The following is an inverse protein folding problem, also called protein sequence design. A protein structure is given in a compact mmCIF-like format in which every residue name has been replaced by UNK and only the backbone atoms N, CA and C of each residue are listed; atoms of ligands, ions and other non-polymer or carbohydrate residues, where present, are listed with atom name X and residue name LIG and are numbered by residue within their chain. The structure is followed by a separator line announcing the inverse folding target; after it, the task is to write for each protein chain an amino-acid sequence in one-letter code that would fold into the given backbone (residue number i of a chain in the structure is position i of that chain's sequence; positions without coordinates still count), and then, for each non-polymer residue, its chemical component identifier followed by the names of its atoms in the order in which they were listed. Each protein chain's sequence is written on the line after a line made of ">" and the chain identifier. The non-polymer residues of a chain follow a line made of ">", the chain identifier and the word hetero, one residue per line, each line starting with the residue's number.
data_IF_219007083707
#
_entry.id   IF_219007083707
#
_cell.length_a   1.000
_cell.length_b   1.000
_cell.length_c   1.000
_cell.angle_alpha   90.00
_cell.angle_beta   90.00
_cell.angle_gamma   90.00
#
_symmetry.space_group_name_H-M   'P 1'
#
loop_
_entity.id
_entity.type
_entity.pdbx_description
1 polymer ?
#
# COMPACT_ATOMS: atom_id res chain seq x y z
N UNK A 1 8.44 1.28 -17.45
CA UNK A 1 8.21 0.31 -16.59
C UNK A 1 8.93 0.46 -15.30
N UNK A 2 10.74 0.86 -16.06
CA UNK A 2 11.65 1.43 -14.81
C UNK A 2 11.10 2.23 -13.67
N UNK A 3 10.30 3.59 -14.53
CA UNK A 3 10.35 4.92 -14.08
C UNK A 3 9.17 4.53 -12.44
N UNK A 4 8.37 3.88 -13.00
CA UNK A 4 7.20 3.42 -11.96
C UNK A 4 8.35 2.73 -11.04
N UNK A 5 8.71 2.06 -10.86
CA UNK A 5 9.74 0.61 -10.14
C UNK A 5 10.63 1.89 -9.58
N UNK A 6 11.06 2.94 -9.72
CA UNK A 6 11.64 3.74 -9.29
C UNK A 6 10.80 4.84 -7.91
N UNK A 7 9.55 5.14 -8.75
CA UNK A 7 8.43 6.03 -7.72
C UNK A 7 8.13 4.97 -6.98
N UNK A 8 7.77 4.02 -6.70
CA UNK A 8 7.69 2.80 -5.78
C UNK A 8 8.93 2.58 -4.66
N UNK A 9 9.64 2.38 -5.23
CA UNK A 9 11.00 2.12 -4.35
C UNK A 9 10.94 3.48 -3.48
N UNK A 10 10.56 4.96 -3.79
CA UNK A 10 11.58 6.31 -3.50
C UNK A 10 10.33 5.98 -2.03
N UNK A 11 8.47 5.69 -3.14
CA UNK A 11 7.25 5.80 -1.92
C UNK A 11 7.90 5.11 -0.64
N UNK A 12 7.88 3.85 -0.77
CA UNK A 12 8.87 3.18 0.49
C UNK A 12 9.91 3.68 1.17
N UNK A 13 10.85 3.82 0.52
CA UNK A 13 11.93 4.66 1.37
C UNK A 13 11.29 5.77 2.31
N UNK A 14 10.01 6.61 2.03
CA UNK A 14 10.40 7.85 2.51
C UNK A 14 9.26 7.37 3.79
N UNK A 15 8.29 6.54 3.36
CA UNK A 15 7.35 5.76 4.61
C UNK A 15 8.27 4.99 5.76
N UNK A 16 9.45 4.60 5.02
CA UNK A 16 10.26 3.93 5.99
C UNK A 16 10.34 4.73 7.10
N UNK A 17 11.57 5.89 6.25
CA UNK A 17 12.14 7.09 6.88
C UNK A 17 11.17 7.81 7.67
N UNK A 18 9.85 8.20 7.35
CA UNK A 18 8.81 8.61 8.41
C UNK A 18 8.28 7.59 9.18
N UNK A 19 8.48 6.27 9.22
CA UNK A 19 7.93 5.42 10.34
C UNK A 19 9.43 5.73 11.24
N UNK A 20 10.59 5.81 10.52
CA UNK A 20 11.46 5.47 11.97
C UNK A 20 11.82 6.85 12.66
N UNK A 21 11.42 8.22 12.15
CA UNK A 21 11.46 9.47 12.83
C UNK A 21 10.15 9.62 13.33
N UNK A 22 9.46 9.09 13.47
CA UNK A 22 8.01 9.00 14.15
C UNK A 22 7.58 8.48 15.77
N UNK A 23 7.34 8.86 16.52
CA UNK A 23 7.40 8.24 17.93
C UNK A 23 5.74 8.02 18.44
N UNK A 24 5.26 6.75 17.86
CA UNK A 24 3.98 6.94 18.05
C UNK A 24 3.10 5.72 18.93
N UNK A 25 2.40 5.56 19.89
CA UNK A 25 1.85 4.59 20.99
C UNK A 25 1.04 3.46 19.64
N UNK A 26 0.61 2.76 19.67
CA UNK A 26 0.78 1.76 18.91
C UNK A 26 -0.62 0.95 19.92
N UNK A 27 -2.03 0.94 19.74
CA UNK A 27 -2.46 0.00 20.38
C UNK A 27 -2.77 -1.26 20.82
N UNK A 28 -2.44 -2.19 21.20
CA UNK A 28 -2.33 -3.21 21.28
C UNK A 28 -3.52 -4.08 20.71
N UNK A 29 -4.72 -3.71 20.98
CA UNK A 29 -5.92 -4.04 20.07
C UNK A 29 -6.20 -3.99 18.85
N UNK A 30 -5.54 -2.96 18.00
CA UNK A 30 -4.99 -2.99 16.75
C UNK A 30 -4.80 -3.90 15.86
N UNK A 31 -3.10 -3.72 16.94
CA UNK A 31 -2.32 -4.99 16.54
C UNK A 31 -2.85 -6.27 16.37
N UNK A 32 -3.72 -6.92 17.49
CA UNK A 32 -4.38 -7.66 17.81
C UNK A 32 -4.96 -8.13 16.47
N UNK A 33 -5.95 -7.63 16.10
CA UNK A 33 -6.91 -7.34 14.91
C UNK A 33 -6.56 -7.05 13.54
N UNK A 34 -5.14 -6.90 13.23
CA UNK A 34 -4.31 -6.68 12.00
C UNK A 34 -3.41 -8.06 11.58
N UNK A 35 -3.11 -8.45 13.06
CA UNK A 35 -2.88 -9.54 12.98
C UNK A 35 -3.41 -11.17 12.52
N UNK A 36 -4.36 -10.68 13.30
CA UNK A 36 -5.56 -11.82 12.89
C UNK A 36 -5.81 -11.69 11.48
N UNK A 37 -6.30 -10.51 10.97
CA UNK A 37 -6.44 -10.20 9.72
C UNK A 37 -5.75 -10.92 8.59
N UNK A 38 -4.41 -10.29 8.75
CA UNK A 38 -3.30 -10.91 7.99
C UNK A 38 -3.12 -12.51 7.80
N UNK A 39 -3.73 -13.50 9.42
CA UNK A 39 -3.43 -14.75 9.36
C UNK A 39 -4.66 -15.08 8.43
N UNK A 40 -5.90 -15.14 8.35
CA UNK A 40 -6.70 -15.19 7.41
C UNK A 40 -6.51 -14.67 6.04
N UNK A 41 -5.80 -13.80 5.84
CA UNK A 41 -5.55 -13.30 4.47
C UNK A 41 -4.66 -14.25 3.65
N UNK A 42 -3.58 -14.82 4.40
CA UNK A 42 -2.68 -15.30 4.13
C UNK A 42 -3.19 -16.81 3.97
N UNK A 43 -4.12 -17.47 4.95
CA UNK A 43 -4.59 -18.85 4.66
C UNK A 43 -5.72 -19.04 3.99
N UNK A 44 -6.53 -17.58 3.51
CA UNK A 44 -6.93 -17.83 2.25
C UNK A 44 -6.45 -17.87 0.92
N UNK A 45 -5.17 -17.07 0.81
CA UNK A 45 -4.09 -17.05 -0.27
C UNK A 45 -3.65 -18.49 -0.35
N UNK A 46 -3.41 -19.18 0.60
CA UNK A 46 -2.75 -20.54 0.15
C UNK A 46 -3.80 -21.56 -0.05
N UNK A 47 -5.11 -21.53 0.68
CA UNK A 47 -5.89 -22.06 -0.12
C UNK A 47 -6.44 -22.01 -1.74
N UNK A 48 -6.25 -20.61 -2.04
CA UNK A 48 -6.62 -20.55 -3.38
C UNK A 48 -5.36 -21.10 -4.54
N UNK A 49 -3.75 -21.50 -4.06
CA UNK A 49 -2.86 -21.62 -4.51
C UNK A 49 -2.94 -23.28 -4.29
N UNK A 50 -4.48 -23.96 -4.12
CA UNK A 50 -4.42 -25.62 -3.73
C UNK A 50 -3.50 -25.94 -2.83
N UNK A 51 -2.98 -25.21 -1.45
CA UNK A 51 -2.04 -26.39 -0.36
C UNK A 51 -3.24 -26.22 0.19
N UNK A 52 -2.99 -27.64 1.11
CA UNK A 52 -3.75 -28.46 1.90
C UNK A 52 -3.50 -27.48 3.18
N UNK A 53 -4.29 -26.79 3.88
CA UNK A 53 -4.44 -26.18 4.56
C UNK A 53 -5.60 -26.43 5.89
N UNK A 54 -6.33 -27.94 5.49
CA UNK A 54 -7.33 -28.69 7.04
C UNK A 54 -6.18 -28.87 7.94
N UNK A 55 -6.79 -28.15 9.12
CA UNK A 55 -6.58 -28.06 10.19
C UNK A 55 -5.54 -27.59 10.62
N UNK A 56 -4.70 -26.55 9.97
CA UNK A 56 -3.63 -26.03 10.26
C UNK A 56 -4.54 -24.09 10.62
N UNK A 57 -4.75 -23.30 11.68
CA UNK A 57 -4.85 -22.20 11.70
C UNK A 57 -3.13 -21.73 11.86
N UNK A 58 -3.00 -20.89 11.22
CA UNK A 58 -1.74 -20.06 11.18
C UNK A 58 -1.99 -19.19 12.52
N UNK A 59 -1.04 -19.06 13.69
CA UNK A 59 -0.67 -18.16 14.79
C UNK A 59 -0.89 -16.68 14.23
N UNK A 60 -2.38 -16.09 14.99
CA UNK A 60 -1.53 -14.63 14.86
C UNK A 60 -0.41 -14.16 15.05
N UNK A 61 0.33 -14.53 15.77
CA UNK A 61 1.42 -14.22 16.46
C UNK A 61 2.59 -13.70 15.65
N UNK A 62 2.53 -15.22 14.70
CA UNK A 62 3.66 -14.57 13.67
C UNK A 62 3.20 -13.45 12.45
N UNK A 63 2.37 -12.92 12.64
CA UNK A 63 2.03 -11.57 11.67
C UNK A 63 2.22 -10.06 12.79
N UNK A 64 2.34 -10.64 14.17
CA UNK A 64 2.30 -9.63 15.23
C UNK A 64 3.32 -8.20 14.52
N UNK A 65 5.07 -8.44 14.39
CA UNK A 65 5.59 -7.56 13.91
C UNK A 65 5.36 -6.71 12.45
N UNK A 66 4.64 -7.60 11.42
CA UNK A 66 4.03 -6.95 10.76
C UNK A 66 2.63 -6.16 10.81
N UNK A 67 1.76 -6.57 11.31
CA UNK A 67 0.80 -5.78 12.18
C UNK A 67 1.15 -4.84 12.62
N UNK A 68 2.33 -4.58 13.48
CA UNK A 68 2.61 -3.64 14.22
C UNK A 68 3.00 -2.53 13.17
N UNK A 69 3.95 -2.80 12.91
CA UNK A 69 4.29 -1.95 11.59
C UNK A 69 3.06 -1.47 10.39
N UNK A 70 2.10 -1.61 9.80
CA UNK A 70 0.92 -1.93 9.49
C UNK A 70 0.06 -0.57 10.34
N UNK A 71 0.08 -1.20 11.00
CA UNK A 71 -0.58 -0.10 12.14
C UNK A 71 -0.22 0.96 12.38
N UNK A 72 1.00 0.96 12.37
CA UNK A 72 1.82 2.43 12.47
C UNK A 72 1.93 3.01 11.82
N UNK A 73 1.92 2.51 10.28
CA UNK A 73 2.46 3.26 9.27
C UNK A 73 0.33 3.85 9.14
N UNK A 74 -0.52 3.09 9.45
CA UNK A 74 -2.21 3.88 9.21
C UNK A 74 -2.19 5.11 10.04
N UNK A 75 -1.31 5.21 11.41
CA UNK A 75 -2.03 5.94 12.72
C UNK A 75 -1.76 6.86 11.59
N UNK A 76 0.09 7.09 11.44
CA UNK A 76 1.03 8.16 10.97
C UNK A 76 0.54 8.68 10.05
N UNK A 77 -0.20 8.13 8.35
CA UNK A 77 -0.55 8.55 7.18
C UNK A 77 -2.26 8.93 8.00
N UNK A 78 -2.94 8.42 8.71
CA UNK A 78 -4.02 9.24 9.28
C UNK A 78 -3.84 10.55 9.71
N UNK A 79 -2.84 10.79 10.47
CA UNK A 79 -2.04 11.83 11.07
C UNK A 79 -2.17 12.88 10.26
N UNK A 80 -1.32 12.75 9.17
CA UNK A 80 -0.77 13.85 8.28
C UNK A 80 -2.17 14.33 7.36
N UNK A 81 -2.81 13.31 7.34
CA UNK A 81 -4.06 13.29 5.79
C UNK A 81 -5.04 14.37 7.07
N UNK A 82 -5.18 14.17 8.24
CA UNK A 82 -6.01 15.28 8.96
C UNK A 82 -5.09 16.47 9.08
N UNK A 83 -4.00 16.46 9.41
CA UNK A 83 -3.05 17.70 9.79
C UNK A 83 -3.50 18.94 8.51
N UNK A 84 -2.84 17.34 7.23
CA UNK A 84 -2.41 18.66 5.95
C UNK A 84 -3.64 18.84 5.51
N UNK A 85 -4.92 18.16 5.87
CA UNK A 85 -5.81 18.33 5.30
C UNK A 85 -5.86 17.67 3.29
N UNK A 86 -5.54 16.78 3.91
CA UNK A 86 -4.89 15.92 2.52
C UNK A 86 -6.47 15.19 1.71
N UNK A 87 -7.02 15.81 0.80
CA UNK A 87 -8.08 15.20 0.22
C UNK A 87 -7.83 15.43 -1.24
N UNK A 88 -8.16 13.78 -2.04
CA UNK A 88 -8.23 13.76 -3.21
C UNK A 88 -9.06 14.74 -3.88
N UNK A 89 -8.61 15.42 -5.14
CA UNK A 89 -9.11 16.06 -6.04
C UNK A 89 -9.87 14.90 -6.85
N UNK A 90 -11.35 15.47 -7.60
CA UNK A 90 -11.37 14.81 -8.50
C UNK A 90 -10.64 14.93 -9.84
N UNK A 91 -9.49 15.85 -9.60
CA UNK A 91 -8.88 15.41 -10.96
C UNK A 91 -8.02 14.29 -10.85
N UNK A 92 -7.27 14.13 -9.52
CA UNK A 92 -6.06 13.07 -8.93
C UNK A 92 -6.69 11.73 -9.07
N UNK A 93 -8.39 11.32 -8.41
CA UNK A 93 -8.96 10.66 -8.91
C UNK A 93 -9.17 10.10 -10.42
N UNK A 94 -9.27 10.97 -10.62
CA UNK A 94 -9.81 10.82 -12.94
C UNK A 94 -8.55 10.12 -13.21
N UNK A 95 -7.43 10.66 -12.79
CA UNK A 95 -6.26 10.59 -13.65
C UNK A 95 -5.84 9.06 -12.75
N UNK A 96 -5.59 8.39 -11.64
CA UNK A 96 -6.10 7.05 -11.51
C UNK A 96 -6.65 6.32 -12.06
N UNK A 97 -8.41 6.56 -12.18
CA UNK A 97 -9.14 5.86 -12.90
C UNK A 97 -8.96 5.61 -14.58
N UNK A 98 -8.35 6.91 -15.43
CA UNK A 98 -7.78 6.95 -16.57
C UNK A 98 -5.93 5.89 -16.95
N UNK A 99 -5.40 5.85 -15.58
CA UNK A 99 -3.85 4.92 -15.45
C UNK A 99 -4.34 3.18 -15.59
N UNK A 100 -5.55 3.17 -14.62
CA UNK A 100 -6.26 1.68 -14.58
C UNK A 100 -6.95 1.38 -15.82
N UNK A 101 -7.97 2.44 -16.48
CA UNK A 101 -8.40 2.00 -17.81
C UNK A 101 -7.55 1.64 -18.85
N UNK A 102 -5.67 2.27 -18.91
CA UNK A 102 -5.18 1.85 -19.81
C UNK A 102 -5.24 0.65 -20.58
N UNK A 103 -5.24 -0.46 -19.72
CA UNK A 103 -5.10 -2.01 -19.90
C UNK A 103 -5.96 -2.44 -20.43
N UNK A 104 -7.32 -1.89 -20.79
CA UNK A 104 -8.77 -2.43 -21.30
C UNK A 104 -8.98 -1.77 -22.76
N UNK A 105 -9.64 -2.86 -23.53
CA UNK A 105 -9.89 -2.25 -24.76
C UNK A 105 -10.79 -1.15 -25.25
N UNK A 106 -11.54 -0.67 -24.08
CA UNK A 106 -12.45 0.49 -23.94
C UNK A 106 -12.33 1.10 -23.00
N UNK A 107 -10.74 2.06 -22.93
CA UNK A 107 -11.07 2.87 -21.53
C UNK A 107 -12.28 3.73 -21.38
N UNK A 108 -13.27 3.85 -21.80
CA UNK A 108 -14.11 5.02 -22.06
C UNK A 108 -15.53 4.04 -21.03
N UNK A 109 -15.79 3.05 -21.39
CA UNK A 109 -16.97 1.71 -20.64
C UNK A 109 -16.37 1.83 -19.81
N UNK A 110 -15.23 1.47 -19.46
CA UNK A 110 -14.34 1.41 -18.06
C UNK A 110 -14.35 1.92 -16.66
N UNK A 111 -14.09 3.55 -17.35
CA UNK A 111 -14.15 4.82 -16.29
C UNK A 111 -15.61 4.83 -15.94
N UNK A 112 -16.64 5.08 -17.17
CA UNK A 112 -17.96 4.99 -16.61
C UNK A 112 -18.53 3.99 -15.81
N UNK A 113 -18.29 2.56 -16.54
CA UNK A 113 -18.39 1.50 -15.23
C UNK A 113 -17.76 1.58 -13.86
N UNK A 114 -16.23 1.78 -14.04
CA UNK A 114 -15.59 2.18 -12.50
C UNK A 114 -16.27 2.79 -11.45
N UNK A 115 -16.86 4.22 -12.63
CA UNK A 115 -16.99 6.01 -11.00
C UNK A 115 -18.58 5.28 -11.03
N UNK A 116 -19.89 4.53 -11.55
CA UNK A 116 -21.02 4.23 -10.99
C UNK A 116 -21.31 3.51 -10.24
N UNK A 117 -19.91 2.67 -9.56
CA UNK A 117 -20.16 2.04 -8.34
C UNK A 117 -19.64 2.76 -6.88
N UNK A 118 -20.07 3.20 -6.05
CA UNK A 118 -19.76 3.74 -4.90
C UNK A 118 -18.58 3.13 -4.15
N UNK A 119 -18.63 1.70 -4.32
CA UNK A 119 -17.57 0.73 -3.72
C UNK A 119 -16.42 1.00 -4.38
N UNK A 120 -16.25 1.09 -5.94
CA UNK A 120 -14.87 1.13 -6.88
C UNK A 120 -14.65 2.65 -6.89
N UNK A 121 -15.54 3.72 -6.82
CA UNK A 121 -15.00 4.88 -6.72
C UNK A 121 -14.15 5.61 -5.48
N UNK A 122 -15.16 4.73 -4.02
CA UNK A 122 -14.44 5.36 -2.90
C UNK A 122 -13.13 4.42 -2.77
N UNK A 123 -12.36 3.33 -3.78
CA UNK A 123 -11.36 2.56 -3.94
C UNK A 123 -10.59 3.60 -4.97
N UNK A 124 -10.76 3.97 -6.05
CA UNK A 124 -9.72 5.31 -6.30
C UNK A 124 -9.56 6.58 -5.49
N UNK A 125 -10.57 6.67 -4.72
CA UNK A 125 -10.45 7.91 -3.62
C UNK A 125 -9.23 7.66 -2.68
N UNK A 126 -9.36 6.14 -2.28
CA UNK A 126 -7.97 5.90 -1.63
C UNK A 126 -7.14 5.94 -1.59
N UNK A 127 -6.81 5.38 -3.46
CA UNK A 127 -5.53 5.08 -4.26
C UNK A 127 -5.01 6.54 -4.52
N UNK A 128 -5.85 7.72 -4.82
CA UNK A 128 -5.48 9.12 -5.10
C UNK A 128 -4.98 9.78 -3.61
N UNK A 129 -5.75 9.30 -3.09
CA UNK A 129 -5.26 9.93 -1.79
C UNK A 129 -3.74 9.37 -0.98
N UNK A 130 -3.43 7.77 -1.05
CA UNK A 130 -2.60 7.76 -0.98
C UNK A 130 -1.27 7.97 -1.65
N UNK A 131 -1.46 8.13 -3.46
CA UNK A 131 -0.83 8.85 -4.25
C UNK A 131 -0.44 10.40 -3.69
N UNK A 132 -1.05 10.94 -3.27
CA UNK A 132 -0.99 12.35 -2.61
C UNK A 132 -0.66 12.47 -1.09
N UNK A 133 -0.24 11.68 -0.30
CA UNK A 133 0.19 11.76 0.83
C UNK A 133 1.82 11.35 0.33
N UNK A 134 2.04 10.04 -0.48
CA UNK A 134 3.71 9.87 -0.86
C UNK A 134 4.19 11.25 -1.48
N UNK A 135 3.32 12.10 -2.28
CA UNK A 135 4.15 13.31 -2.85
C UNK A 135 3.91 14.18 -1.79
N UNK A 136 3.07 14.16 -0.67
CA UNK A 136 3.54 15.36 0.15
C UNK A 136 4.96 14.53 1.24
N UNK A 137 4.74 13.34 1.53
CA UNK A 137 5.97 13.22 1.79
C UNK A 137 7.54 13.37 1.03
N UNK A 138 7.43 12.94 -0.16
CA UNK A 138 8.74 13.58 -1.06
C UNK A 138 8.99 15.04 -0.72
N UNK A 139 7.24 15.88 -1.20
CA UNK A 139 7.92 17.20 -0.92
C UNK A 139 8.58 18.02 0.71
N UNK A 140 8.41 16.97 1.59
CA UNK A 140 9.01 17.50 3.01
C UNK A 140 10.16 16.94 3.24
N UNK A 141 10.63 15.87 2.77
CA UNK A 141 11.79 14.92 2.63
C UNK A 141 12.96 15.37 1.95
N UNK A 142 14.23 15.21 2.87
CA UNK A 142 14.99 15.42 1.64
C UNK A 142 15.73 14.74 1.11
N UNK A 143 15.57 14.92 -0.13
CA UNK A 143 15.45 13.36 -1.18
C UNK A 143 17.18 13.59 -1.72
N UNK A 144 17.66 12.10 -1.70
CA UNK A 144 19.32 12.15 -2.11
C UNK A 144 19.07 10.95 -3.19
N UNK A 145 19.66 11.77 -4.18
CA UNK A 145 19.50 10.66 -5.61
C UNK A 145 20.48 9.51 -5.73
N UNK A 146 19.93 8.65 -5.38
CA UNK A 146 21.11 7.30 -5.60
C UNK A 146 21.05 6.43 -7.07
N UNK A 147 21.99 6.19 -7.62
CA UNK A 147 22.15 5.56 -9.09
C UNK A 147 21.92 3.72 -8.62
N UNK A 148 21.05 3.33 -9.39
CA UNK A 148 21.20 1.63 -8.80
C UNK A 148 20.73 1.14 -10.21
N UNK A 149 21.76 -0.08 -10.10
CA UNK A 149 21.78 -0.71 -11.09
C UNK A 149 19.81 -0.93 -11.70
N UNK A 150 19.70 -1.30 -13.14
CA UNK A 150 18.46 -1.64 -13.41
C UNK A 150 18.10 -3.52 -12.80
N UNK A 151 19.27 -3.79 -12.81
CA UNK A 151 18.89 -5.26 -11.97
C UNK A 151 19.11 -5.57 -10.58
N UNK A 152 19.22 -4.72 -10.06
CA UNK A 152 18.65 -4.60 -8.40
C UNK A 152 17.39 -4.02 -8.55
N UNK A 153 16.94 -3.09 -9.31
CA UNK A 153 15.18 -2.71 -8.98
C UNK A 153 14.92 -4.03 -9.87
N UNK A 154 14.69 -4.61 -10.90
CA UNK A 154 14.09 -6.29 -10.73
C UNK A 154 14.46 -6.95 -9.46
N UNK A 155 15.15 -7.44 -9.27
CA UNK A 155 15.32 -7.94 -7.29
C UNK A 155 14.43 -7.76 -6.31
N UNK A 156 14.51 -6.58 -6.22
CA UNK A 156 13.54 -5.55 -5.13
C UNK A 156 12.51 -5.95 -5.21
N UNK A 157 11.82 -6.44 -6.59
CA UNK A 157 10.38 -6.38 -6.24
C UNK A 157 10.23 -7.54 -5.96
N UNK A 158 11.23 -8.86 -6.37
CA UNK A 158 10.64 -9.93 -6.05
C UNK A 158 11.21 -10.41 -4.11
N UNK A 159 11.64 -9.67 -3.73
CA UNK A 159 12.18 -9.31 -2.38
C UNK A 159 10.76 -8.69 -1.66
N UNK A 160 10.25 -7.88 -1.90
CA UNK A 160 9.16 -7.10 -1.70
C UNK A 160 7.73 -7.91 -1.69
N UNK A 161 8.03 -8.48 -2.45
CA UNK A 161 6.72 -9.91 -2.72
C UNK A 161 7.22 -11.11 -1.78
N UNK A 162 8.55 -11.15 -1.35
CA UNK A 162 8.92 -12.55 -0.31
C UNK A 162 8.89 -11.98 1.24
N UNK A 163 9.13 -10.17 1.26
CA UNK A 163 8.67 -10.16 2.87
C UNK A 163 7.33 -9.65 2.84
N UNK A 164 6.41 -9.63 2.34
CA UNK A 164 5.33 -9.65 2.10
C UNK A 164 4.51 -10.84 2.34
N UNK A 165 5.44 -11.86 1.89
CA UNK A 165 4.87 -13.74 2.43
C UNK A 165 5.70 -14.33 3.49
N UNK A 166 6.62 -13.77 4.46
CA UNK A 166 7.57 -14.08 5.43
C UNK A 166 7.13 -13.40 6.84
#
# INVERSE_FOLDING_TARGET
>A
ESANRCLIRTHNSALDALMEVTECEIPKVMVDQESQRLAQSTMAELKSKGMNTDNKDLPADLFKARAERRVKLGLVVSEIIQKEKLAPTAEEIALVVDEMSGVYEDPVAFKKWFLEDPKRKAQAEAMALERGVAQWILSEAKIEEVEVPVQELLQDASKGAESEAK
#
